data_IF_785510106727
#
_entry.id   IF_785510106727
#
_cell.length_a   1.000
_cell.length_b   1.000
_cell.length_c   1.000
_cell.angle_alpha   90.00
_cell.angle_beta   90.00
_cell.angle_gamma   90.00
#
_symmetry.space_group_name_H-M   'P 1'
#
loop_
_entity.id
_entity.type
_entity.pdbx_description
1 polymer ?
#
# COMPACT_ATOMS: atom_id res chain seq x y z
N UNK A 1 35.72 20.46 28.87
CA UNK A 1 36.56 19.76 27.41
C UNK A 1 36.90 21.07 26.37
N UNK A 2 36.37 21.88 26.19
CA UNK A 2 36.61 23.05 25.20
C UNK A 2 38.10 24.16 25.22
N UNK A 3 38.09 23.89 26.81
CA UNK A 3 39.63 24.66 27.20
C UNK A 3 40.68 23.75 27.07
N UNK A 4 40.24 22.31 27.64
CA UNK A 4 41.72 21.60 27.15
C UNK A 4 42.21 21.24 25.83
N UNK A 5 41.34 20.94 24.99
CA UNK A 5 41.27 20.91 23.31
C UNK A 5 42.32 22.29 22.82
N UNK A 6 41.62 23.51 23.57
CA UNK A 6 42.18 24.90 22.67
C UNK A 6 43.55 24.80 23.47
N UNK A 7 43.94 24.10 24.82
CA UNK A 7 45.24 24.54 25.26
C UNK A 7 46.23 23.49 24.76
N UNK A 8 45.78 22.54 24.39
CA UNK A 8 46.37 21.29 23.19
C UNK A 8 46.65 21.80 21.35
N UNK A 9 45.65 22.49 21.19
CA UNK A 9 46.14 23.14 20.08
C UNK A 9 46.71 24.02 19.86
N UNK A 10 46.97 24.30 20.24
CA UNK A 10 47.41 25.99 20.60
C UNK A 10 49.06 25.85 21.34
N UNK A 11 49.26 24.81 21.91
CA UNK A 11 51.26 24.46 22.73
C UNK A 11 51.66 23.23 22.06
N UNK A 12 50.54 22.70 21.48
CA UNK A 12 51.26 20.82 21.20
C UNK A 12 51.09 21.25 19.80
N UNK A 13 51.68 20.53 18.59
CA UNK A 13 52.02 19.96 17.54
C UNK A 13 50.71 18.76 17.96
N UNK A 14 49.51 18.86 17.05
CA UNK A 14 48.22 18.09 16.59
C UNK A 14 49.16 17.12 15.92
N UNK A 15 49.04 15.07 15.94
CA UNK A 15 49.83 14.82 15.41
C UNK A 15 48.80 14.99 14.22
N UNK A 16 49.46 14.42 13.18
CA UNK A 16 49.21 14.59 11.28
C UNK A 16 47.78 14.01 11.00
N UNK A 17 47.49 13.10 12.22
CA UNK A 17 45.95 12.11 12.31
C UNK A 17 44.81 13.31 12.60
N UNK A 18 45.11 14.01 13.46
CA UNK A 18 44.06 15.33 13.84
C UNK A 18 44.11 16.70 13.24
N UNK A 19 44.98 16.74 12.30
CA UNK A 19 45.10 17.81 11.94
C UNK A 19 43.76 18.41 10.65
N UNK A 20 43.55 19.55 10.58
CA UNK A 20 42.30 19.73 9.67
C UNK A 20 42.37 19.46 8.16
N UNK A 21 42.94 19.08 7.66
CA UNK A 21 43.22 18.66 6.28
C UNK A 21 43.04 16.75 6.31
N UNK A 22 43.51 16.49 7.40
CA UNK A 22 43.63 14.84 7.64
C UNK A 22 42.07 14.63 7.87
N UNK A 23 41.27 15.38 9.16
CA UNK A 23 40.00 15.77 8.92
C UNK A 23 38.81 15.90 7.91
N UNK A 24 39.62 16.84 6.71
CA UNK A 24 38.80 17.10 5.49
C UNK A 24 39.04 15.83 5.00
N UNK A 25 39.79 15.15 4.67
CA UNK A 25 40.23 14.44 4.24
C UNK A 25 39.54 13.09 4.33
N UNK A 26 39.02 13.01 6.07
CA UNK A 26 38.69 11.36 6.01
C UNK A 26 36.73 11.87 5.79
N UNK A 27 36.59 13.29 6.14
CA UNK A 27 34.98 13.50 6.08
C UNK A 27 34.58 13.21 4.26
N UNK A 28 35.82 13.80 3.46
CA UNK A 28 35.41 13.52 2.13
C UNK A 28 35.52 11.78 2.07
N UNK A 29 36.13 11.05 2.52
CA UNK A 29 36.22 9.67 2.13
C UNK A 29 35.20 8.81 2.88
N UNK A 30 34.27 9.31 3.77
CA UNK A 30 33.00 9.11 4.29
C UNK A 30 32.30 9.40 3.28
N UNK A 31 31.86 10.42 3.02
CA UNK A 31 30.56 10.92 1.88
C UNK A 31 30.53 10.37 1.01
N UNK A 32 32.17 10.01 -0.05
CA UNK A 32 32.28 9.55 -1.27
C UNK A 32 31.75 7.41 -1.14
N UNK A 33 32.39 7.37 0.50
CA UNK A 33 31.84 5.61 0.50
C UNK A 33 30.03 6.02 0.83
N UNK A 34 29.62 6.85 1.64
CA UNK A 34 28.19 6.82 1.33
C UNK A 34 27.46 6.87 0.13
N UNK A 35 28.15 7.87 -0.76
CA UNK A 35 27.29 7.71 -2.06
C UNK A 35 27.77 6.55 -2.93
N UNK A 36 29.04 5.69 -2.62
CA UNK A 36 29.36 4.70 -3.18
C UNK A 36 28.14 3.64 -3.25
N UNK A 37 27.49 3.50 -1.66
CA UNK A 37 26.70 2.60 -1.31
C UNK A 37 25.20 2.84 -1.68
N UNK A 38 24.64 4.07 -1.36
CA UNK A 38 23.63 4.65 -1.91
C UNK A 38 23.67 4.20 -3.48
N UNK A 39 24.52 4.78 -4.38
CA UNK A 39 23.78 3.96 -5.67
C UNK A 39 24.51 2.70 -6.09
N UNK A 40 24.68 1.86 -5.07
CA UNK A 40 24.55 0.26 -5.08
C UNK A 40 23.07 -0.04 -4.31
N UNK A 41 23.05 0.65 -3.61
CA UNK A 41 21.38 0.80 -3.44
C UNK A 41 20.60 0.74 -4.81
N UNK A 42 20.84 2.16 -5.29
CA UNK A 42 19.69 2.34 -6.23
C UNK A 42 19.59 1.51 -7.25
N UNK A 43 20.83 0.57 -7.73
CA UNK A 43 21.00 -0.25 -8.97
C UNK A 43 19.95 -1.37 -8.13
N UNK A 44 20.22 -1.76 -6.69
CA UNK A 44 19.61 -2.87 -5.95
C UNK A 44 18.00 -3.05 -6.44
N UNK A 45 17.31 -1.53 -6.42
CA UNK A 45 16.03 -0.95 -5.90
C UNK A 45 15.51 -1.47 -7.66
N UNK A 46 16.49 -0.92 -9.09
CA UNK A 46 15.92 -1.03 -10.15
C UNK A 46 16.03 -2.55 -10.27
N UNK A 47 16.38 -2.93 -9.74
CA UNK A 47 16.27 -5.11 -10.16
C UNK A 47 15.82 -5.27 -9.05
N UNK A 48 14.66 -4.87 -8.48
CA UNK A 48 13.90 -5.30 -7.29
C UNK A 48 12.50 -5.15 -7.89
N UNK A 49 11.36 -5.99 -8.03
CA UNK A 49 10.13 -6.14 -8.07
C UNK A 49 9.47 -5.62 -7.16
N UNK A 50 9.56 -4.55 -6.95
CA UNK A 50 8.70 -3.84 -5.61
C UNK A 50 7.32 -2.82 -6.18
N UNK A 51 6.05 -3.74 -5.84
CA UNK A 51 4.74 -2.72 -5.97
C UNK A 51 4.58 -1.86 -4.17
N UNK A 52 3.72 -0.95 -5.13
CA UNK A 52 3.65 -0.27 -3.72
C UNK A 52 1.45 0.32 -4.02
N UNK A 53 0.95 -0.67 -3.06
CA UNK A 53 -0.44 -0.06 -3.13
C UNK A 53 -0.57 1.00 -2.36
N UNK A 54 -1.43 2.30 -3.32
CA UNK A 54 -1.00 3.63 -2.21
C UNK A 54 -2.01 3.70 -1.19
N UNK A 55 -3.32 2.79 -1.45
CA UNK A 55 -4.38 2.68 -1.31
C UNK A 55 -5.15 2.11 0.13
N UNK A 56 -3.93 1.04 0.21
CA UNK A 56 -3.44 0.12 1.96
C UNK A 56 -1.94 0.87 2.18
N UNK A 57 -1.50 1.38 1.39
CA UNK A 57 -0.04 1.75 1.64
C UNK A 57 0.82 0.00 2.40
N UNK A 58 0.34 -0.85 1.61
CA UNK A 58 1.41 -1.99 1.55
C UNK A 58 2.02 -1.98 0.48
N UNK A 59 3.35 -2.89 0.73
CA UNK A 59 4.34 -2.68 -0.38
C UNK A 59 4.66 -4.31 -0.59
N UNK A 60 4.69 -4.79 -1.59
CA UNK A 60 4.72 -6.29 -1.90
C UNK A 60 6.35 -6.66 -2.56
N UNK A 61 6.78 -7.14 -2.12
CA UNK A 61 8.32 -7.16 -2.47
C UNK A 61 8.46 -9.06 -2.90
N UNK A 62 9.20 -9.17 -3.81
CA UNK A 62 9.63 -10.06 -4.66
C UNK A 62 11.14 -9.54 -4.92
N UNK A 63 11.81 -10.77 -4.46
CA UNK A 63 13.45 -10.74 -4.65
C UNK A 63 13.75 -11.71 -5.93
N UNK A 64 14.39 -11.65 -7.04
CA UNK A 64 15.05 -11.91 -7.65
C UNK A 64 15.80 -13.30 -7.76
N UNK A 65 15.96 -14.16 -7.86
CA UNK A 65 16.62 -15.24 -8.02
C UNK A 65 17.98 -15.30 -7.44
N UNK A 66 18.70 -14.54 -8.15
CA UNK A 66 19.95 -14.11 -7.80
C UNK A 66 20.33 -13.16 -7.07
N UNK A 67 19.32 -12.25 -6.40
CA UNK A 67 19.10 -10.85 -5.72
C UNK A 67 19.93 -11.11 -4.50
N UNK A 68 21.20 -10.51 -4.90
CA UNK A 68 22.06 -10.78 -3.64
C UNK A 68 22.36 -9.05 -3.13
N UNK A 69 22.86 -8.37 -2.72
CA UNK A 69 22.96 -7.09 -2.12
C UNK A 69 24.57 -6.75 -2.50
N UNK A 70 24.85 -6.71 -3.21
CA UNK A 70 26.81 -6.88 -3.57
C UNK A 70 27.73 -5.63 -2.94
N UNK A 71 28.59 -6.13 -2.36
CA UNK A 71 29.41 -5.58 -2.28
C UNK A 71 30.92 -6.15 -3.24
N UNK A 72 31.12 -6.30 -4.07
CA UNK A 72 31.66 -6.36 -4.92
C UNK A 72 31.87 -7.81 -5.47
N UNK A 73 30.89 -9.02 -6.25
CA UNK A 73 31.73 -9.89 -6.66
C UNK A 73 32.35 -10.12 -8.01
N UNK A 74 33.57 -8.83 -8.27
CA UNK A 74 33.87 -9.52 -9.43
C UNK A 74 34.56 -10.31 -9.40
N UNK A 75 34.27 -11.49 -10.18
CA UNK A 75 34.57 -12.57 -10.43
C UNK A 75 33.75 -13.97 -10.56
N UNK A 76 32.65 -13.75 -10.66
CA UNK A 76 31.68 -15.15 -11.30
C UNK A 76 31.82 -14.72 -13.10
N UNK A 77 33.17 -15.40 -13.67
CA UNK A 77 33.05 -15.75 -14.64
C UNK A 77 33.08 -17.72 -14.64
N UNK A 78 32.32 -17.71 -15.07
CA UNK A 78 31.96 -19.81 -15.55
C UNK A 78 32.88 -19.93 -15.83
N UNK A 79 33.57 -21.22 -15.50
CA UNK A 79 34.67 -21.66 -16.68
C UNK A 79 33.49 -23.37 -16.71
N UNK A 80 33.16 -23.66 -17.68
CA UNK A 80 32.77 -24.97 -18.06
C UNK A 80 34.31 -25.92 -17.76
N UNK A 81 34.77 -26.76 -17.28
CA UNK A 81 35.95 -27.92 -17.12
C UNK A 81 35.19 -29.34 -16.85
N UNK A 82 35.02 -29.97 -17.53
CA UNK A 82 34.72 -31.16 -17.53
C UNK A 82 32.91 -31.61 -17.08
N UNK A 83 31.99 -30.94 -17.04
CA UNK A 83 30.40 -30.96 -17.09
C UNK A 83 29.97 -30.59 -15.37
N UNK A 84 31.22 -30.33 -14.51
CA UNK A 84 30.69 -29.76 -12.86
C UNK A 84 30.97 -28.32 -12.98
N UNK A 85 29.69 -27.97 -12.59
CA UNK A 85 30.00 -26.07 -12.37
C UNK A 85 30.16 -26.04 -11.06
N UNK A 86 31.27 -25.79 -10.71
CA UNK A 86 32.39 -25.28 -9.50
C UNK A 86 32.32 -23.97 -9.13
N UNK A 87 31.64 -23.56 -8.15
CA UNK A 87 31.49 -21.88 -7.74
C UNK A 87 32.22 -21.20 -7.28
N UNK A 88 33.66 -21.32 -7.28
CA UNK A 88 34.84 -20.82 -6.54
C UNK A 88 36.27 -20.22 -7.00
N UNK A 89 36.64 -19.43 -7.40
CA UNK A 89 38.05 -18.42 -7.61
C UNK A 89 38.29 -18.23 -6.07
N UNK A 90 39.57 -18.58 -5.80
CA UNK A 90 40.06 -18.10 -4.28
C UNK A 90 40.65 -16.64 -4.58
N UNK A 91 41.07 -16.29 -5.46
CA UNK A 91 41.85 -15.17 -5.50
C UNK A 91 40.96 -13.73 -6.01
N UNK A 92 39.62 -13.67 -5.89
CA UNK A 92 38.89 -12.49 -5.98
C UNK A 92 38.87 -12.07 -4.40
N UNK A 93 38.92 -10.51 -4.34
CA UNK A 93 38.61 -9.94 -2.72
C UNK A 93 37.71 -10.68 -2.61
N UNK A 94 37.79 -10.72 -1.29
CA UNK A 94 36.69 -11.99 -0.97
C UNK A 94 35.90 -10.56 -0.73
N UNK A 95 34.37 -10.51 -0.54
CA UNK A 95 33.15 -9.80 -0.52
C UNK A 95 33.31 -9.23 1.46
N UNK A 96 33.17 -8.21 1.40
CA UNK A 96 33.31 -7.67 2.71
C UNK A 96 32.14 -7.56 3.21
N UNK A 97 31.61 -8.98 3.62
CA UNK A 97 30.37 -9.42 4.28
C UNK A 97 29.80 -8.02 5.53
N UNK A 98 30.32 -7.44 6.07
CA UNK A 98 29.97 -6.17 7.25
C UNK A 98 28.94 -4.84 5.87
N UNK A 99 30.12 -4.72 4.87
CA UNK A 99 29.86 -4.07 3.91
C UNK A 99 28.87 -4.64 3.34
N UNK A 100 28.35 -5.55 2.96
CA UNK A 100 26.93 -6.05 2.25
C UNK A 100 26.05 -5.94 3.47
N UNK A 101 26.05 -6.38 4.58
CA UNK A 101 24.92 -6.35 5.87
C UNK A 101 24.51 -4.81 5.70
N UNK A 102 25.37 -3.33 5.52
CA UNK A 102 25.60 -2.54 5.39
C UNK A 102 24.57 -1.74 4.27
N UNK A 103 24.81 -2.64 3.41
CA UNK A 103 23.81 -1.99 1.52
C UNK A 103 22.39 -3.12 1.95
N UNK A 104 22.84 -3.96 2.29
CA UNK A 104 20.93 -4.64 2.74
C UNK A 104 20.54 -3.97 3.73
N UNK A 105 20.72 -3.25 4.78
CA UNK A 105 20.09 -2.40 5.68
C UNK A 105 19.68 -0.99 4.96
N UNK A 106 20.56 -0.57 4.02
CA UNK A 106 20.06 0.62 3.41
C UNK A 106 19.28 0.22 2.34
N UNK A 107 19.21 -0.55 2.22
CA UNK A 107 18.02 -1.30 0.75
C UNK A 107 16.77 -1.43 1.68
N UNK A 108 16.58 -2.47 2.93
CA UNK A 108 15.67 -2.48 3.78
C UNK A 108 14.81 -1.01 4.03
N UNK A 109 16.02 -0.45 4.42
CA UNK A 109 15.36 1.06 4.89
C UNK A 109 14.85 2.13 3.61
N UNK A 110 15.00 2.16 2.40
CA UNK A 110 15.02 2.46 1.31
C UNK A 110 13.09 1.80 1.16
N UNK A 111 13.26 0.24 1.49
CA UNK A 111 11.55 -0.27 1.56
C UNK A 111 10.41 0.54 2.54
N UNK A 112 11.52 0.33 4.13
CA UNK A 112 10.75 0.08 4.67
C UNK A 112 10.16 1.63 5.27
N UNK A 113 11.19 3.02 4.59
CA UNK A 113 10.54 3.84 4.48
C UNK A 113 9.32 4.35 3.96
N UNK A 114 9.15 3.55 3.01
CA UNK A 114 7.69 3.76 2.38
C UNK A 114 6.65 3.71 2.67
N UNK A 115 6.71 2.78 3.98
CA UNK A 115 5.52 1.94 4.98
C UNK A 115 5.75 2.38 5.87
N UNK A 116 6.78 2.84 6.31
CA UNK A 116 6.99 3.33 8.14
C UNK A 116 6.02 4.57 8.38
N UNK A 117 5.40 4.35 9.12
CA UNK A 117 4.84 5.94 10.20
C UNK A 117 6.23 6.97 10.61
N UNK A 118 7.02 6.25 10.40
CA UNK A 118 8.36 7.07 11.15
C UNK A 118 9.11 8.10 9.78
N UNK A 119 9.20 8.70 10.34
CA UNK A 119 10.48 9.77 9.46
C UNK A 119 11.53 9.49 8.90
N UNK A 120 12.38 9.25 10.02
CA UNK A 120 13.84 8.50 10.21
C UNK A 120 13.85 6.91 11.00
N UNK A 121 14.24 5.76 10.20
CA UNK A 121 14.56 4.54 10.29
C UNK A 121 15.66 4.61 10.32
N UNK A 122 16.25 4.17 11.43
CA UNK A 122 17.78 4.12 12.37
C UNK A 122 18.35 2.22 11.27
N UNK A 123 19.25 2.29 11.00
CA UNK A 123 20.06 0.74 10.40
C UNK A 123 19.97 -0.10 11.54
N UNK A 124 20.32 0.35 12.52
CA UNK A 124 20.18 -0.76 13.51
C UNK A 124 19.11 -1.66 13.72
N UNK A 125 17.87 -0.36 13.72
CA UNK A 125 16.81 -1.01 13.95
C UNK A 125 16.09 -2.15 12.79
N UNK A 126 17.19 -2.75 11.58
CA UNK A 126 16.42 -2.98 10.53
C UNK A 126 17.58 -4.56 10.80
N UNK A 127 18.37 -4.94 11.83
CA UNK A 127 19.50 -6.10 11.79
C UNK A 127 18.86 -7.43 11.71
N UNK A 128 17.48 -7.05 12.59
CA UNK A 128 16.53 -8.86 12.54
C UNK A 128 15.79 -8.48 10.67
N UNK A 129 15.05 -7.64 10.21
CA UNK A 129 15.09 -7.59 9.01
C UNK A 129 16.09 -8.27 8.14
N UNK A 130 16.96 -7.54 8.12
CA UNK A 130 18.08 -7.91 7.22
C UNK A 130 18.76 -9.14 7.70
N UNK A 131 18.90 -9.87 8.99
CA UNK A 131 18.74 -11.20 8.95
C UNK A 131 17.94 -12.44 8.15
N UNK A 132 16.50 -11.40 8.35
CA UNK A 132 15.70 -12.68 7.54
C UNK A 132 15.25 -12.36 6.61
N UNK A 133 15.47 -11.77 5.60
CA UNK A 133 15.30 -11.15 4.42
C UNK A 133 16.48 -11.98 3.46
N UNK A 134 17.88 -11.75 4.26
CA UNK A 134 18.98 -12.07 3.74
C UNK A 134 19.86 -12.73 4.30
N UNK A 135 19.42 -14.33 5.05
CA UNK A 135 20.37 -15.25 6.33
C UNK A 135 21.27 -15.26 5.75
N UNK A 136 21.91 -15.64 3.99
CA UNK A 136 22.77 -15.84 3.69
C UNK A 136 24.36 -14.53 4.02
N UNK A 137 23.92 -13.59 4.45
CA UNK A 137 24.98 -12.83 4.60
C UNK A 137 25.63 -12.99 6.37
N UNK A 138 25.06 -14.17 7.12
CA UNK A 138 24.73 -14.54 8.39
C UNK A 138 25.60 -16.31 8.27
N UNK A 139 25.99 -16.71 6.87
CA UNK A 139 26.25 -18.17 6.86
C UNK A 139 27.88 -18.27 6.59
N UNK A 140 28.44 -19.14 7.49
CA UNK A 140 29.82 -19.38 7.46
C UNK A 140 30.41 -19.87 6.52
N UNK A 141 29.51 -21.05 5.60
CA UNK A 141 29.93 -21.54 4.61
C UNK A 141 28.18 -21.06 3.35
N UNK A 142 28.72 -21.09 1.90
CA UNK A 142 27.76 -20.42 1.16
C UNK A 142 26.86 -21.69 0.52
N UNK A 143 27.03 -22.62 1.35
CA UNK A 143 26.88 -24.46 0.86
C UNK A 143 25.76 -24.30 1.94
N UNK A 144 25.63 -23.66 2.69
CA UNK A 144 24.98 -24.26 4.08
C UNK A 144 23.03 -23.56 3.61
N UNK A 145 22.48 -24.84 4.08
CA UNK A 145 21.17 -24.37 3.85
C UNK A 145 20.72 -23.09 4.43
N UNK A 146 20.23 -22.50 4.04
CA UNK A 146 19.30 -21.60 5.16
C UNK A 146 18.67 -21.90 5.86
N UNK A 147 18.73 -21.96 7.64
CA UNK A 147 17.86 -22.37 8.76
C UNK A 147 16.57 -22.17 8.54
N UNK A 148 15.50 -23.39 8.57
CA UNK A 148 14.25 -23.34 8.34
C UNK A 148 13.58 -22.23 9.32
N UNK A 149 14.23 -21.15 10.30
CA UNK A 149 13.47 -20.67 10.87
C UNK A 149 13.18 -18.76 10.19
N UNK A 150 13.24 -18.70 9.47
CA UNK A 150 12.65 -17.74 8.74
C UNK A 150 11.01 -17.24 9.42
N UNK A 151 10.49 -16.42 9.94
CA UNK A 151 9.53 -16.77 10.82
C UNK A 151 8.31 -16.27 9.65
N UNK A 152 6.94 -16.71 9.73
CA UNK A 152 5.90 -15.82 8.47
C UNK A 152 5.32 -14.71 8.93
N UNK A 153 5.99 -14.27 10.03
CA UNK A 153 5.59 -12.60 10.22
C UNK A 153 6.73 -12.04 11.12
N UNK A 154 7.16 -10.83 11.38
CA UNK A 154 8.26 -10.16 12.37
C UNK A 154 7.91 -8.63 11.99
N UNK A 155 7.78 -7.80 12.96
CA UNK A 155 7.52 -6.61 12.94
C UNK A 155 9.22 -5.84 13.03
N UNK A 156 9.55 -4.66 12.15
CA UNK A 156 10.75 -4.03 12.28
C UNK A 156 10.78 -2.38 12.06
N UNK A 157 11.66 -1.63 12.60
CA UNK A 157 11.08 0.14 12.34
C UNK A 157 9.48 0.41 12.42
N UNK A 158 8.89 -0.20 12.83
CA UNK A 158 7.47 0.39 12.89
C UNK A 158 6.91 0.21 11.88
N UNK A 159 7.04 -1.72 10.87
CA UNK A 159 6.78 -1.54 9.86
C UNK A 159 6.79 -3.55 9.98
N UNK A 160 5.42 -3.96 9.91
CA UNK A 160 4.97 -5.76 9.83
C UNK A 160 5.64 -6.11 8.17
N UNK A 161 6.38 -7.13 8.53
CA UNK A 161 6.97 -7.98 7.51
C UNK A 161 5.80 -9.50 7.74
N UNK A 162 4.86 -9.53 6.35
CA UNK A 162 4.45 -10.92 6.59
C UNK A 162 5.10 -11.64 5.06
N UNK A 163 5.34 -12.56 5.34
CA UNK A 163 5.55 -13.80 4.46
C UNK A 163 4.62 -14.16 3.44
N UNK A 164 4.02 -14.05 2.50
CA UNK A 164 2.86 -14.39 1.48
C UNK A 164 3.92 -15.77 1.13
N UNK A 165 3.20 -17.21 1.15
CA UNK A 165 3.58 -18.41 0.11
C UNK A 165 2.82 -18.15 -1.08
N UNK A 166 3.51 -18.73 -2.23
CA UNK A 166 2.91 -18.50 -3.85
C UNK A 166 2.55 -20.15 -3.45
N UNK A 167 1.76 -20.67 -4.33
CA UNK A 167 1.30 -21.72 -4.59
C UNK A 167 2.28 -22.56 -5.57
N UNK A 168 3.42 -22.16 -6.22
CA UNK A 168 3.84 -22.38 -7.04
C UNK A 168 4.96 -23.42 -6.48
N UNK A 169 5.23 -24.79 -6.37
CA UNK A 169 6.24 -25.47 -5.95
C UNK A 169 7.54 -25.95 -6.89
N UNK A 170 7.96 -25.18 -7.44
CA UNK A 170 9.62 -25.07 -8.15
C UNK A 170 10.24 -24.14 -7.37
N UNK A 171 9.64 -22.97 -6.84
CA UNK A 171 10.71 -22.38 -6.61
C UNK A 171 10.47 -21.58 -4.74
N UNK A 172 10.98 -21.33 -3.80
CA UNK A 172 10.87 -21.12 -2.37
C UNK A 172 11.12 -19.67 -1.87
N UNK A 173 11.25 -19.19 -3.18
CA UNK A 173 11.58 -17.47 -3.31
C UNK A 173 9.90 -16.43 -2.85
N UNK A 174 10.15 -16.33 -1.06
CA UNK A 174 9.23 -15.83 -0.59
C UNK A 174 8.50 -14.20 -1.33
N UNK A 175 8.03 -13.99 -1.21
CA UNK A 175 7.06 -12.85 -1.58
C UNK A 175 7.04 -11.77 -0.16
N UNK A 176 7.16 -10.95 0.15
CA UNK A 176 7.64 -10.47 1.38
C UNK A 176 6.11 -9.20 1.20
N UNK A 177 5.62 -8.95 2.12
CA UNK A 177 4.10 -7.96 2.42
C UNK A 177 4.24 -7.22 3.07
N UNK A 178 5.20 -5.97 2.68
CA UNK A 178 5.38 -5.18 4.15
C UNK A 178 4.43 -3.86 4.03
N UNK A 179 3.54 -3.95 5.64
CA UNK A 179 2.49 -2.89 5.77
C UNK A 179 3.18 -2.16 7.23
N UNK A 180 2.18 -1.72 7.56
CA UNK A 180 2.30 -0.64 8.87
C UNK A 180 2.05 -1.83 9.94
N UNK A 181 2.99 -1.81 10.82
CA UNK A 181 2.75 -2.22 12.10
C UNK A 181 1.50 -1.63 12.67
N UNK A 182 0.69 -3.01 13.08
CA UNK A 182 -0.66 -2.66 13.80
C UNK A 182 -0.21 -1.83 14.98
N UNK A 183 -1.59 -0.68 15.07
CA UNK A 183 -1.47 0.21 16.67
C UNK A 183 -1.48 -0.97 17.84
N UNK A 184 -0.84 0.00 18.86
CA UNK A 184 -0.26 -0.83 19.79
C UNK A 184 -1.65 -0.36 21.03
N UNK A 185 -2.09 -0.92 21.78
CA UNK A 185 -2.92 -0.36 22.74
C UNK A 185 -3.07 1.43 23.09
N UNK A 186 -3.60 2.40 22.80
CA UNK A 186 -3.64 3.58 23.21
C UNK A 186 -2.85 4.48 22.50
N UNK A 187 -2.18 3.82 21.55
CA UNK A 187 -1.10 4.58 20.50
C UNK A 187 -2.08 4.81 18.89
N UNK A 188 -3.31 5.75 18.50
CA UNK A 188 -4.56 5.65 17.80
C UNK A 188 -4.19 7.27 17.68
N UNK A 189 -3.49 7.55 15.96
CA UNK A 189 -3.59 9.43 16.01
C UNK A 189 -4.85 9.43 15.42
N UNK A 190 -6.18 10.99 15.89
CA UNK A 190 -6.80 11.25 15.66
C UNK A 190 -6.61 12.49 15.22
N UNK A 191 -7.10 13.01 13.54
CA UNK A 191 -6.96 14.22 13.75
C UNK A 191 -8.86 14.82 13.71
N UNK A 192 -8.78 16.01 14.48
CA UNK A 192 -10.08 16.29 14.63
C UNK A 192 -10.48 17.88 13.56
N UNK A 193 -11.93 17.46 12.25
CA UNK A 193 -12.27 18.44 11.76
C UNK A 193 -13.66 19.04 11.95
N UNK A 194 -13.25 20.90 12.41
CA UNK A 194 -14.29 21.26 12.66
C UNK A 194 -15.37 21.62 11.68
N UNK A 195 -16.65 22.26 12.38
CA UNK A 195 -17.39 22.08 11.67
C UNK A 195 -16.97 23.30 10.53
N UNK A 196 -17.76 23.21 9.26
CA UNK A 196 -17.66 24.69 8.85
C UNK A 196 -18.60 25.91 9.54
N UNK A 197 -17.83 26.27 10.00
CA UNK A 197 -18.14 27.80 10.56
C UNK A 197 -18.32 29.14 9.55
N UNK A 198 -19.17 29.60 8.78
CA UNK A 198 -19.54 30.60 7.80
C UNK A 198 -21.24 30.23 7.02
N UNK A 199 -21.80 31.25 7.56
CA UNK A 199 -23.15 31.68 6.70
C UNK A 199 -22.66 31.76 5.36
N UNK A 200 -23.80 31.85 4.44
CA UNK A 200 -23.41 32.30 2.99
C UNK A 200 -23.59 33.61 3.00
N UNK A 201 -22.25 34.96 3.01
CA UNK A 201 -22.67 36.00 2.39
C UNK A 201 -23.54 35.86 0.87
N UNK A 202 -24.50 36.15 0.32
CA UNK A 202 -25.00 36.50 -0.98
C UNK A 202 -24.16 36.95 -1.61
N UNK A 203 -23.46 36.26 -2.48
CA UNK A 203 -23.01 36.62 -4.08
C UNK A 203 -21.94 35.48 -4.22
N UNK A 204 -22.27 34.50 -4.54
CA UNK A 204 -21.16 33.46 -6.04
C UNK A 204 -21.86 32.28 -6.10
N UNK A 205 -23.00 32.54 -7.42
CA UNK A 205 -22.93 31.02 -8.24
C UNK A 205 -21.71 31.12 -9.47
N UNK A 206 -21.40 30.03 -7.87
CA UNK A 206 -20.01 28.90 -8.64
C UNK A 206 -19.99 27.49 -7.59
N UNK A 207 -21.04 26.69 -7.76
CA UNK A 207 -20.58 25.29 -7.47
C UNK A 207 -19.41 24.52 -8.00
N UNK A 208 -18.18 25.44 -7.60
CA UNK A 208 -17.00 24.61 -8.25
C UNK A 208 -15.81 24.72 -7.04
N UNK A 209 -15.64 25.69 -6.38
CA UNK A 209 -14.29 25.75 -5.79
C UNK A 209 -14.26 24.98 -4.44
N UNK A 210 -13.99 24.05 -4.60
CA UNK A 210 -12.66 23.55 -3.51
C UNK A 210 -11.17 24.37 -3.11
N UNK A 211 -11.67 25.64 -3.63
CA UNK A 211 -10.26 26.42 -3.08
C UNK A 211 -10.47 27.67 -1.89
N UNK A 212 -11.14 27.37 -1.43
CA UNK A 212 -11.59 28.51 0.54
C UNK A 212 -10.72 27.49 1.40
N UNK A 213 -9.49 26.45 0.93
CA UNK A 213 -8.18 25.87 1.51
C UNK A 213 -8.66 25.50 2.81
N UNK A 214 -8.97 24.35 2.70
CA UNK A 214 -8.66 23.34 4.14
C UNK A 214 -7.05 22.73 3.66
N UNK A 215 -6.24 22.99 5.01
CA UNK A 215 -4.98 22.82 5.30
C UNK A 215 -4.89 21.23 4.69
N UNK A 216 -4.06 20.48 3.77
CA UNK A 216 -3.48 19.24 4.32
C UNK A 216 -3.16 18.97 5.58
N UNK A 217 -3.45 17.56 6.38
CA UNK A 217 -2.79 17.42 7.14
C UNK A 217 -2.51 15.92 7.12
N UNK A 218 -1.48 15.21 8.31
CA UNK A 218 -0.69 14.08 7.84
C UNK A 218 -0.80 13.55 9.16
N UNK A 219 -1.50 12.57 8.60
CA UNK A 219 -2.36 10.93 8.93
C UNK A 219 -1.06 9.79 9.12
N UNK A 220 -0.71 9.47 10.59
CA UNK A 220 0.10 8.59 10.47
C UNK A 220 1.28 8.56 9.84
N UNK A 221 1.88 9.71 9.45
CA UNK A 221 3.28 9.81 8.97
C UNK A 221 3.03 9.29 7.61
N UNK A 222 1.56 8.72 6.87
CA UNK A 222 1.77 8.46 5.68
C UNK A 222 1.00 9.21 4.57
N UNK A 223 -0.25 9.29 5.29
CA UNK A 223 -1.32 10.16 4.00
C UNK A 223 -1.70 11.78 4.27
N UNK A 224 -1.11 12.18 3.37
CA UNK A 224 -2.01 13.64 3.44
C UNK A 224 -3.19 13.76 3.09
N UNK A 225 -3.95 14.24 3.87
CA UNK A 225 -5.43 14.34 4.03
C UNK A 225 -5.85 15.69 3.76
N UNK A 226 -6.85 16.25 3.01
CA UNK A 226 -7.25 17.29 2.89
C UNK A 226 -9.02 17.38 3.11
N UNK A 227 -9.88 17.44 3.92
CA UNK A 227 -11.36 17.12 4.31
C UNK A 227 -12.06 18.29 4.33
N UNK A 228 -13.39 18.06 3.47
CA UNK A 228 -14.51 19.22 3.77
C UNK A 228 -15.35 18.71 4.66
N UNK A 229 -15.55 19.06 5.76
CA UNK A 229 -17.00 19.32 6.46
C UNK A 229 -17.89 19.58 6.22
N UNK A 230 -19.30 18.93 5.62
CA UNK A 230 -20.18 19.95 5.36
C UNK A 230 -20.81 20.12 6.19
N UNK A 231 -20.54 19.76 7.20
CA UNK A 231 -21.69 19.50 8.50
C UNK A 231 -21.41 21.55 9.59
N UNK A 232 -22.45 22.11 9.41
CA UNK A 232 -22.35 23.56 10.26
C UNK A 232 -22.04 23.11 11.96
N UNK A 233 -22.50 21.93 12.21
CA UNK A 233 -22.81 21.78 14.18
C UNK A 233 -22.22 20.47 14.59
N UNK A 234 -21.74 19.49 13.35
CA UNK A 234 -21.24 18.28 14.20
C UNK A 234 -19.97 17.77 13.34
N UNK A 235 -18.82 17.47 14.67
CA UNK A 235 -17.24 18.15 14.05
C UNK A 235 -16.96 16.25 13.58
N UNK A 236 -16.20 16.17 12.81
CA UNK A 236 -15.48 15.20 12.03
C UNK A 236 -14.05 14.52 12.83
N UNK A 237 -14.12 13.41 13.18
CA UNK A 237 -12.38 12.96 13.66
C UNK A 237 -12.53 11.82 12.72
N UNK A 238 -10.60 11.99 12.09
CA UNK A 238 -9.99 10.93 11.78
C UNK A 238 -9.45 10.22 12.41
N UNK A 239 -9.71 8.67 12.27
CA UNK A 239 -8.87 7.63 13.38
C UNK A 239 -8.74 6.62 12.00
N UNK A 240 -8.12 5.48 13.16
CA UNK A 240 -7.35 4.13 11.98
C UNK A 240 -9.18 3.26 12.37
N UNK A 241 -8.86 2.61 11.19
CA UNK A 241 -10.36 2.04 11.06
C UNK A 241 -10.56 0.55 12.11
N UNK A 242 -11.57 0.53 12.87
CA UNK A 242 -11.59 -0.55 13.92
C UNK A 242 -12.42 -2.05 13.41
N UNK A 243 -12.02 -2.77 14.01
CA UNK A 243 -12.94 -4.46 13.39
C UNK A 243 -14.29 -4.06 13.85
N UNK A 244 -14.53 -3.20 15.01
CA UNK A 244 -16.21 -3.18 15.31
C UNK A 244 -16.86 -1.88 14.23
N UNK A 245 -16.02 -1.56 13.28
CA UNK A 245 -16.44 -0.54 12.43
C UNK A 245 -17.06 -1.20 11.13
N UNK A 246 -16.51 -2.68 11.24
CA UNK A 246 -16.51 -3.43 9.37
C UNK A 246 -17.86 -3.62 9.60
N UNK A 247 -18.85 -4.18 10.34
CA UNK A 247 -20.35 -4.29 10.03
C UNK A 247 -20.98 -3.45 9.85
N UNK A 248 -21.48 -2.67 11.08
CA UNK A 248 -21.91 -1.11 10.96
C UNK A 248 -21.66 -0.51 9.53
N UNK A 249 -20.15 -0.51 8.86
CA UNK A 249 -20.07 0.81 7.70
C UNK A 249 -20.35 0.21 7.05
N UNK A 250 -20.39 -1.53 6.79
CA UNK A 250 -20.89 -2.15 5.05
C UNK A 250 -22.46 -2.02 5.10
N UNK A 251 -23.18 -2.28 6.52
CA UNK A 251 -24.62 -2.17 6.00
C UNK A 251 -25.23 -0.76 5.11
N UNK A 252 -24.31 0.38 5.83
CA UNK A 252 -24.52 1.11 5.07
C UNK A 252 -24.16 1.55 3.57
N UNK A 253 -22.98 0.54 2.89
CA UNK A 253 -22.78 0.65 1.55
C UNK A 253 -23.84 0.04 1.19
N UNK A 254 -24.37 0.56 -0.25
CA UNK A 254 -25.23 -0.49 -1.31
C UNK A 254 -24.51 -0.28 -2.74
N UNK A 255 -25.09 -0.67 -3.87
CA UNK A 255 -24.71 -0.85 -5.01
C UNK A 255 -22.80 -0.84 -5.11
N UNK A 256 -22.67 0.08 -6.18
CA UNK A 256 -21.05 0.59 -6.68
C UNK A 256 -20.09 0.43 -5.51
N UNK A 257 -20.83 1.67 -4.33
CA UNK A 257 -20.05 1.41 -2.99
C UNK A 257 -19.59 0.82 -2.54
N UNK A 258 -20.36 -0.42 -1.85
CA UNK A 258 -20.75 -1.57 -1.41
C UNK A 258 -19.25 -2.74 -1.79
N UNK A 259 -19.31 -2.53 -3.34
CA UNK A 259 -18.99 -3.66 -4.37
C UNK A 259 -17.46 -3.32 -4.23
N UNK A 260 -16.72 -1.98 -4.05
CA UNK A 260 -15.75 -1.39 -4.06
C UNK A 260 -15.15 -1.45 -2.99
N UNK A 261 -15.95 -1.03 -2.04
CA UNK A 261 -15.30 -1.45 -0.25
C UNK A 261 -15.00 -3.27 -0.25
N UNK A 262 -15.70 -4.00 -0.87
CA UNK A 262 -15.31 -5.27 -0.61
C UNK A 262 -14.19 -5.62 -1.68
N UNK A 263 -14.06 -5.10 -3.07
CA UNK A 263 -13.06 -5.46 -3.71
C UNK A 263 -11.78 -5.03 -3.25
N UNK A 264 -11.80 -3.79 -2.67
CA UNK A 264 -10.67 -3.08 -1.65
C UNK A 264 -9.89 -3.84 -0.75
N UNK A 265 -11.41 -4.39 0.25
CA UNK A 265 -10.87 -4.99 0.91
C UNK A 265 -10.12 -6.61 0.88
N UNK A 266 -10.56 -7.34 -0.26
CA UNK A 266 -9.98 -8.57 -0.77
C UNK A 266 -8.90 -8.18 -1.32
N UNK A 267 -8.87 -7.43 -1.82
CA UNK A 267 -7.30 -7.16 -3.01
C UNK A 267 -6.30 -6.19 -2.50
N UNK A 268 -6.65 -4.95 -1.87
CA UNK A 268 -5.87 -3.98 -1.12
C UNK A 268 -5.25 -4.32 0.02
N UNK A 269 -5.98 -4.71 0.98
CA UNK A 269 -6.58 -4.72 2.88
C UNK A 269 -6.62 -6.26 3.49
N UNK A 270 -6.06 -7.39 2.55
CA UNK A 270 -5.80 -9.13 2.73
C UNK A 270 -5.60 -8.93 4.58
N UNK A 271 -4.46 -8.18 4.92
CA UNK A 271 -4.00 -8.67 6.27
C UNK A 271 -4.45 -7.40 7.50
N UNK A 272 -3.57 -7.66 8.58
CA UNK A 272 -3.61 -6.72 9.60
C UNK A 272 -3.63 -5.22 9.24
N UNK A 273 -2.77 -4.61 8.45
CA UNK A 273 -2.82 -3.62 8.38
C UNK A 273 -4.41 -2.74 7.63
N UNK A 274 -5.26 -3.35 7.23
CA UNK A 274 -6.68 -2.64 6.99
C UNK A 274 -7.37 -1.66 8.33
N UNK A 275 -6.28 -2.40 9.37
CA UNK A 275 -6.80 -1.26 10.80
C UNK A 275 -5.97 -0.58 11.03
N UNK A 276 -5.01 -0.24 10.05
CA UNK A 276 -4.37 1.08 10.15
C UNK A 276 -5.17 2.23 9.10
N UNK A 277 -5.64 2.07 8.41
CA UNK A 277 -6.15 3.06 7.23
C UNK A 277 -6.79 3.92 7.97
N UNK A 278 -6.81 5.11 7.42
CA UNK A 278 -7.70 6.29 8.12
C UNK A 278 -9.31 6.05 7.54
N UNK A 279 -10.07 6.10 8.41
CA UNK A 279 -11.70 6.58 8.38
C UNK A 279 -12.37 7.65 8.63
N UNK A 280 -13.04 8.39 8.18
CA UNK A 280 -13.35 9.57 8.49
C UNK A 280 -14.59 9.30 9.65
N UNK A 281 -14.77 9.13 10.82
CA UNK A 281 -16.14 9.20 11.68
C UNK A 281 -16.66 10.71 12.07
N UNK A 282 -17.64 10.72 12.89
CA UNK A 282 -18.30 11.56 13.26
C UNK A 282 -18.85 10.91 14.85
N UNK A 283 -19.18 11.82 15.69
CA UNK A 283 -19.42 11.79 17.30
C UNK A 283 -21.12 11.42 16.83
N UNK A 284 -21.68 10.33 17.34
CA UNK A 284 -23.17 10.09 17.74
C UNK A 284 -23.56 10.92 19.04
N UNK A 285 -24.66 12.03 18.62
CA UNK A 285 -25.28 12.64 19.49
C UNK A 285 -26.78 11.62 20.25
N UNK A 286 -26.71 9.84 19.97
CA UNK A 286 -27.03 8.98 20.65
C UNK A 286 -26.42 8.20 21.57
N UNK A 287 -27.84 7.96 22.70
CA UNK A 287 -27.12 7.25 24.64
C UNK A 287 -26.07 6.67 24.06
N UNK A 288 -25.30 5.63 23.15
CA UNK A 288 -24.47 4.61 22.88
C UNK A 288 -23.09 5.26 22.98
N UNK A 289 -22.58 6.51 22.39
CA UNK A 289 -21.75 7.10 22.65
C UNK A 289 -20.51 7.08 21.94
N UNK A 290 -21.14 6.01 20.38
CA UNK A 290 -20.15 5.69 19.71
C UNK A 290 -19.67 6.33 18.39
N UNK A 291 -18.26 6.48 17.99
CA UNK A 291 -18.26 7.08 16.77
C UNK A 291 -18.27 6.31 15.61
N UNK A 292 -19.18 6.99 14.72
CA UNK A 292 -19.79 6.49 13.53
C UNK A 292 -19.00 6.44 12.09
N UNK A 293 -18.47 5.98 11.53
CA UNK A 293 -18.03 5.55 10.39
C UNK A 293 -18.87 5.97 9.36
N UNK A 294 -18.32 7.23 8.73
CA UNK A 294 -18.85 7.82 7.26
C UNK A 294 -17.98 7.75 6.16
N UNK A 295 -17.41 7.66 5.84
CA UNK A 295 -16.19 7.93 4.84
C UNK A 295 -15.18 6.66 5.01
N UNK A 296 -13.82 6.05 4.21
CA UNK A 296 -13.10 5.56 4.38
C UNK A 296 -11.70 6.25 3.08
N UNK A 297 -11.37 7.05 3.44
CA UNK A 297 -10.87 8.20 2.29
C UNK A 297 -9.68 7.34 1.61
N UNK A 298 -8.62 6.43 1.74
CA UNK A 298 -7.99 5.71 1.10
C UNK A 298 -8.63 4.70 0.32
N UNK A 299 -10.16 4.55 0.11
CA UNK A 299 -10.66 3.49 -0.71
C UNK A 299 -11.65 3.97 -1.59
N UNK A 300 -11.86 5.63 -1.00
CA UNK A 300 -12.71 6.49 -1.99
C UNK A 300 -14.00 6.04 -1.72
N UNK A 301 -14.50 5.64 -0.54
CA UNK A 301 -15.82 4.95 -0.44
C UNK A 301 -16.76 5.66 0.97
N UNK A 302 -17.77 6.22 0.74
CA UNK A 302 -18.45 6.54 1.76
C UNK A 302 -19.86 6.31 1.79
N UNK A 303 -20.48 6.49 2.78
CA UNK A 303 -21.89 6.04 3.44
C UNK A 303 -23.01 6.73 2.07
N UNK A 304 -23.36 6.07 1.53
CA UNK A 304 -24.46 6.18 0.17
C UNK A 304 -25.86 5.51 0.66
N UNK A 305 -26.44 4.95 1.31
CA UNK A 305 -27.50 4.29 2.06
C UNK A 305 -28.28 4.87 3.54
N UNK A 306 -29.21 5.36 3.32
CA UNK A 306 -29.99 5.68 4.62
C UNK A 306 -29.82 7.08 4.62
N UNK A 307 -30.27 7.92 5.98
CA UNK A 307 -30.44 9.28 6.42
C UNK A 307 -28.86 10.14 6.66
N UNK A 308 -27.84 9.34 6.76
CA UNK A 308 -26.46 9.66 6.65
C UNK A 308 -25.57 9.81 5.13
N UNK A 309 -26.80 9.13 3.66
CA UNK A 309 -26.26 9.48 3.15
C UNK A 309 -26.60 10.78 2.67
N UNK A 310 -27.71 11.30 2.70
CA UNK A 310 -28.16 12.50 2.31
C UNK A 310 -27.80 13.68 3.75
N UNK A 311 -27.45 13.64 4.74
CA UNK A 311 -26.49 14.26 5.75
C UNK A 311 -25.15 14.26 5.33
N UNK A 312 -24.47 13.31 4.45
CA UNK A 312 -22.91 13.53 4.36
C UNK A 312 -22.94 13.91 2.63
N UNK A 313 -24.08 13.71 2.03
CA UNK A 313 -23.54 14.21 0.55
C UNK A 313 -22.81 15.16 0.07
N UNK A 314 -22.16 16.48 0.67
CA UNK A 314 -21.32 17.44 0.69
C UNK A 314 -19.90 17.03 1.16
N UNK A 315 -19.95 15.75 1.75
CA UNK A 315 -18.22 15.22 2.21
C UNK A 315 -17.98 14.94 1.22
N UNK A 316 -16.39 15.72 0.82
CA UNK A 316 -15.35 15.93 -0.08
C UNK A 316 -14.57 15.54 0.49
N UNK A 317 -12.98 14.92 0.26
CA UNK A 317 -11.77 14.60 0.91
C UNK A 317 -10.94 14.79 -0.84
N UNK A 318 -9.38 14.57 -0.34
CA UNK A 318 -8.14 14.75 -1.06
C UNK A 318 -7.88 13.69 -0.34
N UNK A 319 -6.64 12.58 -0.73
CA UNK A 319 -6.14 11.66 -0.07
C UNK A 319 -4.63 11.80 -0.91
N UNK A 320 -3.58 12.19 -0.53
CA UNK A 320 -2.30 11.98 -0.99
C UNK A 320 -0.99 11.03 -0.16
N UNK A 321 -0.48 10.11 -1.19
CA UNK A 321 0.20 9.44 0.10
C UNK A 321 1.91 10.42 -0.35
N UNK A 322 2.52 10.58 1.18
CA UNK A 322 3.78 11.25 1.60
C UNK A 322 4.80 10.92 0.70
N UNK A 323 4.77 9.78 0.32
CA UNK A 323 6.46 8.94 -0.30
C UNK A 323 6.81 8.24 -0.96
N UNK A 324 5.79 9.71 -2.41
CA UNK A 324 5.94 9.19 -3.59
C UNK A 324 7.09 9.15 -4.93
N UNK A 325 7.85 9.97 -3.91
CA UNK A 325 9.49 10.06 -4.57
C UNK A 325 10.49 9.07 -4.92
N UNK A 326 9.61 7.47 -5.42
CA UNK A 326 10.53 6.86 -5.25
C UNK A 326 10.46 5.61 -6.28
N UNK A 327 11.62 5.12 -6.56
CA UNK A 327 11.47 4.45 -8.37
C UNK A 327 10.75 2.76 -8.28
N UNK A 328 9.77 2.44 -7.08
CA UNK A 328 9.09 1.47 -7.10
C UNK A 328 7.45 1.77 -7.70
N UNK A 329 7.43 0.82 -8.79
CA UNK A 329 6.06 0.37 -9.02
C UNK A 329 4.57 1.21 -8.47
N UNK A 330 4.26 2.01 -8.46
CA UNK A 330 2.81 2.22 -7.83
C UNK A 330 1.82 2.38 -8.33
N UNK A 331 0.90 1.20 -7.74
CA UNK A 331 -0.66 0.94 -7.98
C UNK A 331 -1.32 2.01 -6.94
N UNK A 332 -1.88 2.95 -7.94
CA UNK A 332 -2.56 3.60 -7.65
C UNK A 332 -4.19 3.88 -8.89
N UNK A 333 -4.16 2.21 -8.86
CA UNK A 333 -6.03 2.26 -10.15
C UNK A 333 -7.13 3.07 -8.85
N UNK A 334 -7.27 3.87 -9.25
CA UNK A 334 -8.42 4.23 -9.38
C UNK A 334 -9.12 4.67 -11.14
N UNK A 335 -8.17 4.67 -11.95
CA UNK A 335 -8.62 4.19 -13.53
C UNK A 335 -9.43 3.14 -13.97
N UNK A 336 -9.05 2.23 -13.48
CA UNK A 336 -9.76 1.13 -13.73
C UNK A 336 -10.94 0.73 -13.77
N UNK A 337 -11.74 1.33 -12.41
CA UNK A 337 -13.35 1.45 -12.17
C UNK A 337 -14.24 1.87 -12.43
N UNK A 338 -13.75 3.03 -13.73
CA UNK A 338 -14.74 3.48 -14.29
C UNK A 338 -15.04 3.13 -15.87
N UNK A 339 -13.96 1.91 -16.16
CA UNK A 339 -13.98 1.26 -17.60
C UNK A 339 -14.66 -0.02 -17.46
N UNK A 340 -14.34 -0.73 -15.98
CA UNK A 340 -14.71 -1.39 -15.67
C UNK A 340 -16.51 -1.14 -15.48
N UNK A 341 -16.96 -0.37 -15.07
CA UNK A 341 -18.21 -0.21 -15.06
C UNK A 341 -18.58 0.29 -16.06
N UNK A 342 -18.20 0.68 -16.91
CA UNK A 342 -18.80 1.01 -18.69
C UNK A 342 -18.73 -0.33 -19.37
N UNK A 343 -18.24 -1.32 -18.99
CA UNK A 343 -18.33 -2.56 -19.50
C UNK A 343 -19.40 -3.43 -19.08
N UNK A 344 -19.29 -3.81 -17.88
CA UNK A 344 -20.30 -4.10 -16.93
C UNK A 344 -21.96 -3.55 -17.44
N UNK A 345 -22.01 -2.16 -17.80
CA UNK A 345 -23.09 -1.43 -18.02
C UNK A 345 -23.51 -2.30 -19.62
N UNK A 346 -22.23 -2.22 -20.09
CA UNK A 346 -22.39 -2.72 -21.29
C UNK A 346 -23.17 -3.68 -21.78
N UNK A 347 -22.19 -4.86 -20.53
CA UNK A 347 -22.72 -6.54 -20.99
C UNK A 347 -24.25 -6.53 -20.47
N UNK A 348 -24.52 -5.94 -19.17
CA UNK A 348 -26.09 -5.82 -19.09
C UNK A 348 -27.21 -5.66 -19.50
N UNK A 349 -26.28 -4.45 -20.49
CA UNK A 349 -27.59 -4.17 -21.37
C UNK A 349 -27.68 -5.04 -22.79
N UNK A 350 -26.68 -5.47 -23.35
CA UNK A 350 -26.52 -6.27 -24.56
C UNK A 350 -27.31 -8.05 -23.91
N UNK A 351 -27.27 -7.85 -22.52
CA UNK A 351 -28.23 -9.11 -21.71
C UNK A 351 -29.86 -8.94 -21.82
N UNK A 352 -30.16 -7.78 -21.45
CA UNK A 352 -31.23 -7.26 -21.26
C UNK A 352 -31.26 -7.42 -22.68
N UNK A 353 -30.94 -6.92 -24.07
CA UNK A 353 -31.43 -6.90 -25.43
C UNK A 353 -31.82 -8.12 -25.82
N UNK A 354 -30.61 -9.25 -25.54
CA UNK A 354 -30.80 -10.36 -25.54
C UNK A 354 -32.11 -11.08 -25.26
N UNK A 355 -32.25 -10.85 -23.65
CA UNK A 355 -33.55 -11.77 -23.32
C UNK A 355 -35.24 -11.30 -24.28
N UNK A 356 -35.05 -9.48 -24.41
CA UNK A 356 -35.92 -9.36 -24.82
C UNK A 356 -36.35 -9.94 -26.24
N UNK A 357 -35.40 -10.20 -26.89
CA UNK A 357 -35.44 -11.16 -28.22
C UNK A 357 -35.76 -12.06 -28.04
N UNK A 358 -35.45 -12.92 -26.91
CA UNK A 358 -35.70 -14.35 -26.89
C UNK A 358 -37.44 -14.47 -26.87
N UNK A 359 -37.67 -13.79 -25.45
CA UNK A 359 -39.52 -13.68 -25.14
C UNK A 359 -40.29 -12.68 -26.58
N UNK A 360 -39.52 -12.14 -27.35
CA UNK A 360 -40.49 -11.57 -28.30
C UNK A 360 -40.31 -12.78 -29.53
N UNK A 361 -39.48 -13.51 -29.90
CA UNK A 361 -39.11 -14.83 -30.27
C UNK A 361 -40.71 -15.98 -29.84
N UNK A 362 -40.35 -16.25 -28.80
CA UNK A 362 -41.66 -17.23 -27.68
C UNK A 362 -42.60 -16.48 -28.48
N UNK A 363 -43.53 -15.09 -28.22
CA UNK A 363 -44.31 -14.41 -28.53
C UNK A 363 -44.98 -14.98 -29.46
N UNK A 364 -43.87 -14.99 -30.94
CA UNK A 364 -44.18 -15.19 -32.33
C UNK A 364 -44.13 -16.33 -32.41
N UNK A 365 -43.36 -17.56 -31.68
CA UNK A 365 -43.69 -18.70 -32.01
C UNK A 365 -45.33 -19.51 -31.31
N UNK A 366 -45.71 -18.93 -30.09
CA UNK A 366 -46.81 -18.99 -29.73
C UNK A 366 -48.18 -18.12 -30.34
N UNK A 367 -47.80 -17.41 -31.39
CA UNK A 367 -48.68 -17.00 -31.69
C UNK A 367 -49.44 -17.91 -33.30
N UNK A 368 -48.80 -18.70 -33.46
CA UNK A 368 -48.96 -19.72 -34.64
C UNK A 368 -50.38 -20.69 -34.78
N UNK A 369 -50.50 -20.89 -33.11
CA UNK A 369 -51.66 -21.96 -33.45
C UNK A 369 -53.38 -21.12 -33.34
N UNK A 370 -53.66 -20.56 -34.38
CA UNK A 370 -54.81 -20.11 -34.75
C UNK A 370 -56.04 -21.32 -35.57
N UNK A 371 -56.88 -22.08 -34.49
CA UNK A 371 -57.29 -23.32 -35.03
C UNK A 371 -58.07 -22.97 -36.00
N UNK A 372 -57.96 -23.64 -37.09
CA UNK A 372 -58.55 -24.08 -38.62
C UNK A 372 -60.01 -24.26 -38.60
N UNK A 373 -61.14 -22.97 -38.04
CA UNK A 373 -62.50 -24.22 -37.97
C UNK A 373 -62.88 -24.26 -38.82
N UNK A 374 -62.56 -25.67 -39.29
CA UNK A 374 -63.64 -26.49 -40.05
C UNK A 374 -65.05 -26.22 -39.81
N UNK A 375 -65.70 -25.58 -40.87
CA UNK A 375 -66.86 -25.63 -41.11
C UNK A 375 -67.63 -26.78 -41.73
N UNK A 376 -68.38 -27.93 -40.93
CA UNK A 376 -68.92 -28.34 -41.42
C UNK A 376 -70.44 -28.78 -40.93
N UNK A 377 -71.33 -28.19 -41.72
CA UNK A 377 -72.87 -27.95 -41.58
C UNK A 377 -73.45 -29.80 -41.73
N UNK A 378 -74.13 -29.82 -41.08
CA UNK A 378 -75.83 -30.22 -41.25
C UNK A 378 -76.03 -31.57 -41.46
N UNK A 379 -77.31 -31.84 -40.71
CA UNK A 379 -78.48 -32.66 -40.89
C UNK A 379 -78.34 -33.73 -39.76
N UNK A 380 -79.90 -33.96 -39.40
CA UNK A 380 -80.19 -35.22 -39.34
C UNK A 380 -80.87 -35.58 -37.32
N UNK A 381 -81.85 -35.14 -37.63
CA UNK A 381 -83.31 -35.10 -37.27
C UNK A 381 -83.38 -36.86 -36.77
N UNK A 382 -84.53 -37.11 -36.13
CA UNK A 382 -85.90 -38.00 -35.31
C UNK A 382 -84.77 -39.03 -34.54
N UNK A 383 -85.48 -39.59 -33.38
CA UNK A 383 -86.97 -39.55 -32.83
C UNK A 383 -87.27 -39.58 -31.38
#
# INVERSE_FOLDING_TARGET
>A
MRNAIRHVSEKYKLPTAISKPALLQLTQRTADKIQQREKEVDTLLGELDAVLDVRSGELAIRFPRNFYPPSNIMGLKSYERGGEQIFFQPNSKQPDIEESRIIAAMLIRHLTNLVSPRETVDLSSLETAVHHLFPRLYLLNPLDDVPDRVPASFTAAGVLFERVETPNEYFPYYTWMLSRQPYSRGEHPSLHIPPSSSPPAASSTDATNFDSNPTFSLFDGRWWLRIHNPSPATPLTVRPFRQTDLKPFRARLDGVMRERFEALRIDAARSKARFTLPVIATAQTGEDGGDEVIAMPTFGVKVNAGEAATEWQGLSWNVRYKKLDTAVVVRDAWDEYPAAEERRMRDEEEERRVRNEEEAREREEAGEDVPFVLDEGGAGRLR
#
